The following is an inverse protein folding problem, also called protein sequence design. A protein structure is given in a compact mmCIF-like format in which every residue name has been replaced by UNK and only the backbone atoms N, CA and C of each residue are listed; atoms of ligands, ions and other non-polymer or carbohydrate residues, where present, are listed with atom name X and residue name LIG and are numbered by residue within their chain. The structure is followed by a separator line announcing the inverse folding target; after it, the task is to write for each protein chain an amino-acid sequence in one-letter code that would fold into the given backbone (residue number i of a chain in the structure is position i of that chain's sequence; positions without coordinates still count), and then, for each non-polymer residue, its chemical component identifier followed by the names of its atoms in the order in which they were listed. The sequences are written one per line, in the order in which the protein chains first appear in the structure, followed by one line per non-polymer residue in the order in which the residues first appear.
data_IF_928331957136
#
_entry.id   IF_928331957136
#
_cell.length_a   1.000
_cell.length_b   1.000
_cell.length_c   1.000
_cell.angle_alpha   90.00
_cell.angle_beta   90.00
_cell.angle_gamma   90.00
#
_symmetry.space_group_name_H-M   'P 1'
#
loop_
_entity.id
_entity.type
_entity.pdbx_description
1 polymer ?
#
# COMPACT_ATOMS: atom_id res chain seq x y z
N UNK A 1 24.79 5.81 -48.42
CA UNK A 1 26.01 6.32 -49.48
C UNK A 1 25.48 8.06 -48.93
N UNK A 2 26.05 8.30 -48.23
CA UNK A 2 26.61 9.94 -48.59
C UNK A 2 28.11 10.06 -47.22
N UNK A 3 29.06 9.68 -48.04
CA UNK A 3 30.10 9.85 -47.47
C UNK A 3 30.90 11.28 -47.05
N UNK A 4 31.19 11.94 -46.33
CA UNK A 4 31.85 13.24 -46.26
C UNK A 4 33.35 12.74 -45.49
N UNK A 5 33.71 12.52 -46.89
CA UNK A 5 35.53 12.26 -46.51
C UNK A 5 35.88 14.15 -46.05
N UNK A 6 36.98 14.03 -45.29
CA UNK A 6 37.89 15.09 -44.80
C UNK A 6 39.05 15.28 -45.57
N UNK A 7 39.61 16.19 -45.83
CA UNK A 7 41.02 16.14 -46.46
C UNK A 7 42.28 15.14 -46.20
N UNK A 8 42.40 14.56 -45.39
CA UNK A 8 43.69 14.25 -44.74
C UNK A 8 43.46 12.74 -44.17
N UNK A 9 42.31 12.15 -44.74
CA UNK A 9 42.19 10.32 -44.98
C UNK A 9 42.08 9.53 -43.40
N UNK A 10 42.21 10.48 -42.43
CA UNK A 10 41.96 9.94 -40.88
C UNK A 10 40.75 9.51 -41.00
N UNK A 11 39.78 8.13 -40.52
CA UNK A 11 39.13 7.80 -39.79
C UNK A 11 39.28 8.42 -38.60
N UNK A 12 38.71 9.39 -38.51
CA UNK A 12 38.12 9.71 -37.12
C UNK A 12 37.06 8.59 -36.57
N UNK A 13 38.05 7.88 -35.38
CA UNK A 13 36.74 6.90 -34.87
C UNK A 13 35.55 7.52 -34.38
N UNK A 14 34.47 7.02 -35.58
CA UNK A 14 33.33 8.09 -35.03
C UNK A 14 32.36 6.92 -34.51
N UNK A 15 32.42 6.55 -33.33
CA UNK A 15 31.26 6.04 -32.69
C UNK A 15 31.55 6.32 -31.64
N UNK A 16 31.20 7.69 -31.10
CA UNK A 16 30.56 7.49 -29.39
C UNK A 16 29.22 6.41 -29.25
N UNK A 17 29.43 4.99 -29.01
CA UNK A 17 28.72 3.89 -28.74
C UNK A 17 27.56 4.49 -27.86
N UNK A 18 26.39 4.79 -29.36
CA UNK A 18 24.76 5.28 -28.69
C UNK A 18 24.36 4.91 -27.78
N UNK A 19 24.29 5.36 -26.00
CA UNK A 19 23.16 4.77 -25.24
C UNK A 19 22.87 3.50 -25.67
N UNK A 20 22.17 3.27 -26.68
CA UNK A 20 21.39 2.06 -27.62
C UNK A 20 22.45 1.45 -27.77
N UNK A 21 23.50 1.39 -28.69
CA UNK A 21 24.36 0.86 -28.77
C UNK A 21 24.72 -0.70 -27.38
N UNK A 22 24.90 0.17 -26.52
CA UNK A 22 25.60 -0.51 -25.48
C UNK A 22 24.64 -1.68 -24.91
N UNK A 23 23.23 -0.53 -24.69
CA UNK A 23 21.90 -1.58 -24.63
C UNK A 23 21.37 -2.37 -25.28
N UNK A 24 21.67 -2.67 -26.50
CA UNK A 24 21.55 -4.07 -27.60
C UNK A 24 22.95 -4.70 -27.31
N UNK A 25 23.90 -4.23 -27.02
CA UNK A 25 25.31 -5.61 -26.40
C UNK A 25 24.94 -6.00 -25.34
N UNK A 26 24.35 -5.92 -24.69
CA UNK A 26 23.95 -6.09 -22.90
C UNK A 26 22.98 -7.20 -23.15
N UNK A 27 22.31 -7.07 -24.36
CA UNK A 27 20.91 -7.59 -24.53
C UNK A 27 20.80 -8.71 -25.16
N UNK A 28 22.59 -8.95 -26.24
CA UNK A 28 22.84 -9.92 -27.30
C UNK A 28 23.67 -10.63 -26.23
N UNK A 29 24.55 -10.62 -25.29
CA UNK A 29 25.24 -10.98 -24.47
C UNK A 29 24.68 -12.22 -23.30
N UNK A 30 23.41 -11.32 -22.72
CA UNK A 30 22.48 -11.77 -22.05
C UNK A 30 21.55 -12.99 -22.62
N UNK A 31 20.96 -12.84 -23.92
CA UNK A 31 20.63 -13.73 -24.40
C UNK A 31 21.52 -15.06 -24.94
N UNK A 32 22.35 -14.77 -25.56
CA UNK A 32 23.53 -16.00 -25.55
C UNK A 32 24.27 -16.48 -24.31
N UNK A 33 24.06 -16.12 -23.05
CA UNK A 33 24.26 -16.66 -21.97
C UNK A 33 23.31 -17.53 -21.51
N UNK A 34 21.87 -17.01 -22.04
CA UNK A 34 20.81 -17.80 -21.47
C UNK A 34 20.50 -19.15 -22.57
N UNK A 35 20.75 -18.65 -23.77
CA UNK A 35 20.50 -20.05 -24.67
C UNK A 35 21.86 -21.20 -24.15
N UNK A 36 23.12 -20.16 -23.93
CA UNK A 36 24.02 -21.07 -23.38
C UNK A 36 23.33 -22.49 -22.32
N UNK A 37 23.63 -21.26 -21.18
CA UNK A 37 22.76 -22.02 -20.07
C UNK A 37 21.36 -23.34 -20.40
N UNK A 38 20.94 -22.46 -21.01
CA UNK A 38 19.57 -23.76 -21.05
C UNK A 38 19.97 -24.93 -21.72
N UNK A 39 20.80 -24.24 -22.76
CA UNK A 39 21.08 -25.98 -23.67
C UNK A 39 22.41 -26.52 -22.88
N UNK A 40 23.18 -26.38 -21.57
CA UNK A 40 23.70 -27.60 -20.85
C UNK A 40 22.40 -27.87 -20.08
N UNK A 41 21.35 -26.89 -19.18
CA UNK A 41 20.78 -27.99 -18.70
C UNK A 41 20.06 -28.73 -19.06
N UNK A 42 19.45 -28.89 -20.34
CA UNK A 42 19.09 -29.97 -21.27
C UNK A 42 19.80 -31.16 -21.82
N UNK A 43 21.27 -30.72 -20.89
CA UNK A 43 22.69 -31.64 -21.05
C UNK A 43 22.81 -32.11 -22.73
N UNK A 44 22.40 -31.12 -23.83
CA UNK A 44 22.77 -31.84 -25.38
C UNK A 44 24.09 -31.04 -26.22
N UNK A 45 24.87 -31.33 -26.69
CA UNK A 45 25.78 -30.78 -27.36
C UNK A 45 25.53 -29.67 -28.42
N UNK A 46 25.94 -28.54 -29.07
CA UNK A 46 25.61 -27.47 -29.28
C UNK A 46 25.04 -28.31 -30.83
N UNK A 47 25.79 -29.22 -31.22
CA UNK A 47 25.17 -29.81 -32.40
C UNK A 47 24.26 -30.36 -32.57
N UNK A 48 23.92 -30.87 -31.88
CA UNK A 48 22.43 -32.07 -31.28
C UNK A 48 21.44 -30.60 -31.14
N UNK A 49 21.49 -29.57 -30.68
CA UNK A 49 20.64 -28.53 -30.59
C UNK A 49 20.76 -27.65 -32.21
N UNK A 50 21.96 -27.36 -32.77
CA UNK A 50 21.82 -27.41 -34.19
C UNK A 50 20.66 -28.50 -35.35
N UNK A 51 21.04 -29.57 -34.79
CA UNK A 51 20.35 -30.42 -35.91
C UNK A 51 18.51 -30.05 -35.28
N UNK A 52 18.23 -29.73 -34.20
CA UNK A 52 16.90 -29.99 -33.39
C UNK A 52 16.18 -28.56 -34.00
N UNK A 53 16.64 -27.57 -33.86
CA UNK A 53 16.27 -25.87 -34.19
C UNK A 53 16.89 -25.60 -35.33
N UNK A 54 17.46 -26.73 -36.55
CA UNK A 54 17.85 -26.56 -37.75
C UNK A 54 18.51 -25.05 -38.37
N UNK A 55 19.27 -24.60 -37.17
CA UNK A 55 20.19 -23.16 -36.94
C UNK A 55 21.59 -23.72 -36.81
N UNK A 56 22.47 -23.32 -37.66
CA UNK A 56 23.78 -23.63 -38.46
C UNK A 56 24.52 -23.70 -36.71
N UNK A 57 25.35 -24.75 -37.06
CA UNK A 57 26.54 -24.26 -35.66
C UNK A 57 27.36 -23.23 -35.26
N UNK A 58 27.58 -22.89 -36.54
CA UNK A 58 28.30 -21.40 -36.32
C UNK A 58 27.68 -20.11 -35.95
N UNK A 59 26.22 -20.24 -36.33
CA UNK A 59 25.35 -19.22 -35.79
C UNK A 59 24.89 -19.34 -34.36
N UNK A 60 24.58 -20.37 -33.87
CA UNK A 60 24.73 -21.11 -32.51
C UNK A 60 26.12 -21.02 -31.71
N UNK A 61 26.98 -20.82 -31.89
CA UNK A 61 28.47 -20.87 -31.73
C UNK A 61 28.23 -18.88 -30.93
N UNK A 62 28.32 -18.03 -32.11
CA UNK A 62 28.37 -16.51 -32.37
C UNK A 62 26.96 -16.09 -31.08
N UNK A 63 25.89 -17.26 -31.47
CA UNK A 63 24.80 -16.89 -30.40
C UNK A 63 25.27 -16.92 -29.00
N UNK A 64 25.73 -18.11 -28.83
CA UNK A 64 25.86 -18.12 -27.44
C UNK A 64 27.36 -17.29 -26.63
N UNK A 65 28.08 -17.27 -28.11
CA UNK A 65 29.08 -15.54 -27.06
C UNK A 65 28.33 -14.90 -27.21
N UNK A 66 27.50 -14.59 -27.81
CA UNK A 66 26.85 -13.12 -27.83
C UNK A 66 27.67 -11.69 -29.01
N UNK A 67 27.77 -12.72 -29.90
CA UNK A 67 28.49 -12.04 -31.31
C UNK A 67 27.75 -11.55 -32.28
N UNK A 68 27.60 -10.52 -32.76
CA UNK A 68 27.04 -10.05 -33.71
C UNK A 68 25.30 -10.03 -33.63
N UNK A 69 24.58 -9.92 -34.89
CA UNK A 69 23.60 -9.72 -34.97
C UNK A 69 22.38 -11.03 -34.78
N UNK A 70 21.56 -11.14 -33.71
CA UNK A 70 20.53 -12.35 -33.22
C UNK A 70 19.17 -12.10 -34.52
N UNK A 71 19.07 -12.77 -35.33
CA UNK A 71 17.69 -12.96 -35.66
C UNK A 71 16.43 -13.38 -34.98
N UNK A 72 15.46 -12.27 -34.75
CA UNK A 72 14.54 -13.19 -33.89
C UNK A 72 14.14 -14.79 -34.58
N UNK A 73 13.73 -15.01 -35.66
CA UNK A 73 13.54 -16.08 -36.23
C UNK A 73 14.11 -16.87 -35.91
N UNK A 74 15.34 -16.58 -35.88
CA UNK A 74 16.20 -18.16 -35.31
C UNK A 74 16.38 -17.86 -34.24
N UNK A 75 16.38 -17.19 -33.21
CA UNK A 75 15.87 -17.43 -31.75
C UNK A 75 15.25 -18.03 -31.34
N UNK A 76 13.52 -17.81 -32.27
CA UNK A 76 12.71 -18.48 -31.72
C UNK A 76 12.68 -19.75 -31.92
N UNK A 77 13.50 -20.29 -33.22
CA UNK A 77 13.33 -21.69 -33.60
C UNK A 77 14.77 -22.45 -32.65
N UNK A 78 15.61 -21.84 -31.92
CA UNK A 78 16.45 -21.71 -30.66
C UNK A 78 15.69 -22.37 -29.65
N UNK A 79 14.89 -21.20 -29.24
CA UNK A 79 13.86 -21.39 -28.09
C UNK A 79 12.67 -22.95 -27.97
N UNK A 80 12.17 -22.99 -29.03
CA UNK A 80 11.36 -24.32 -29.37
C UNK A 80 12.47 -25.20 -29.28
N UNK A 81 13.41 -25.47 -29.66
CA UNK A 81 14.47 -26.52 -29.44
C UNK A 81 14.35 -27.01 -27.90
N UNK A 82 14.77 -25.53 -27.52
CA UNK A 82 15.09 -25.76 -25.89
C UNK A 82 13.63 -25.77 -24.97
N UNK A 83 12.76 -26.05 -25.56
CA UNK A 83 11.57 -26.36 -24.94
C UNK A 83 11.11 -24.94 -24.07
N UNK A 84 11.66 -24.11 -24.68
CA UNK A 84 11.38 -22.76 -23.81
C UNK A 84 10.82 -21.87 -24.35
N UNK A 85 9.59 -20.29 -24.33
CA UNK A 85 9.47 -19.51 -25.09
C UNK A 85 10.43 -17.92 -24.92
N UNK A 86 10.36 -17.44 -26.30
CA UNK A 86 11.28 -16.53 -26.72
C UNK A 86 11.72 -15.60 -25.17
N UNK A 87 10.83 -15.43 -24.85
CA UNK A 87 10.87 -14.32 -23.54
C UNK A 87 11.66 -14.57 -22.75
N UNK A 88 11.49 -16.04 -22.41
CA UNK A 88 12.54 -16.64 -21.10
C UNK A 88 14.20 -16.20 -21.98
N UNK A 89 14.44 -15.98 -23.14
CA UNK A 89 15.93 -15.65 -23.21
C UNK A 89 15.72 -14.00 -23.46
N UNK A 90 15.13 -13.85 -23.76
CA UNK A 90 15.51 -12.06 -23.85
C UNK A 90 14.80 -10.89 -22.69
N UNK A 91 14.13 -11.83 -22.23
CA UNK A 91 13.54 -11.05 -20.68
C UNK A 91 14.60 -10.07 -19.93
N UNK A 92 13.81 -9.07 -18.98
CA UNK A 92 15.41 -8.14 -18.08
C UNK A 92 15.76 -9.78 -17.07
N UNK A 93 14.24 -10.31 -16.05
CA UNK A 93 14.54 -11.03 -14.94
C UNK A 93 14.90 -12.27 -15.41
N UNK A 94 15.83 -12.71 -14.82
CA UNK A 94 16.31 -14.28 -14.77
C UNK A 94 15.41 -15.23 -14.12
N UNK A 95 15.30 -15.75 -15.89
CA UNK A 95 13.94 -16.87 -15.67
C UNK A 95 14.29 -17.88 -14.94
N UNK A 96 15.68 -18.38 -13.87
CA UNK A 96 16.05 -19.56 -13.31
C UNK A 96 15.47 -19.51 -12.17
N UNK A 97 16.15 -17.89 -11.53
CA UNK A 97 15.45 -17.31 -10.12
C UNK A 97 14.67 -16.32 -9.61
N UNK A 98 13.64 -16.27 -10.88
CA UNK A 98 12.78 -14.78 -10.87
C UNK A 98 11.25 -15.39 -10.31
N UNK A 99 11.30 -15.33 -9.05
CA UNK A 99 10.04 -15.43 -8.32
C UNK A 99 8.73 -15.09 -9.51
N UNK A 100 8.97 -13.52 -9.93
CA UNK A 100 7.68 -13.08 -10.88
C UNK A 100 7.68 -13.74 -11.78
N UNK A 101 8.65 -14.53 -12.70
CA UNK A 101 8.75 -15.52 -13.84
C UNK A 101 7.95 -17.04 -13.45
N UNK A 102 8.30 -17.15 -12.41
CA UNK A 102 7.46 -18.38 -11.65
C UNK A 102 6.25 -18.46 -11.62
N UNK A 103 5.97 -17.08 -10.75
CA UNK A 103 4.34 -16.89 -10.61
C UNK A 103 3.59 -16.37 -11.50
N UNK A 104 4.03 -15.91 -12.49
CA UNK A 104 2.97 -15.62 -14.20
C UNK A 104 2.89 -16.98 -14.94
N UNK A 105 4.00 -17.85 -14.43
CA UNK A 105 3.49 -18.80 -15.22
C UNK A 105 2.51 -20.24 -14.27
N UNK A 106 2.74 -20.04 -13.14
CA UNK A 106 1.32 -20.53 -12.04
C UNK A 106 0.62 -19.79 -12.19
N UNK A 107 0.19 -18.41 -12.29
CA UNK A 107 -0.56 -17.86 -12.71
C UNK A 107 -1.63 -17.95 -13.98
N UNK A 108 -1.08 -18.43 -15.13
CA UNK A 108 -1.02 -18.46 -16.66
C UNK A 108 -2.09 -19.95 -16.80
N UNK A 109 -1.31 -21.10 -15.70
CA UNK A 109 -1.72 -22.35 -15.59
C UNK A 109 -2.77 -22.61 -14.48
N UNK A 110 -3.36 -21.54 -13.72
CA UNK A 110 -4.46 -21.58 -12.75
C UNK A 110 -5.74 -21.46 -13.15
N UNK A 111 -6.68 -21.87 -12.53
CA UNK A 111 -8.40 -21.87 -13.09
C UNK A 111 -8.69 -20.05 -12.74
N UNK A 112 -10.02 -19.67 -13.74
CA UNK A 112 -10.17 -18.67 -13.49
C UNK A 112 -10.41 -17.98 -12.18
N UNK A 113 -10.94 -19.03 -11.12
CA UNK A 113 -11.65 -18.20 -10.19
C UNK A 113 -10.07 -17.58 -9.12
N UNK A 114 -9.10 -19.03 -9.47
CA UNK A 114 -8.04 -18.68 -8.74
C UNK A 114 -7.03 -17.73 -9.05
N UNK A 115 -7.10 -17.26 -10.35
CA UNK A 115 -6.63 -16.18 -11.30
C UNK A 115 -7.57 -15.04 -10.67
N UNK A 116 -8.48 -14.66 -10.58
CA UNK A 116 -9.62 -13.81 -10.18
C UNK A 116 -8.62 -13.39 -8.39
N UNK A 117 -8.79 -14.18 -7.56
CA UNK A 117 -8.46 -14.43 -5.99
C UNK A 117 -7.02 -13.82 -5.96
N UNK A 118 -6.02 -13.99 -7.19
CA UNK A 118 -4.58 -13.64 -7.08
C UNK A 118 -4.74 -11.83 -7.20
N UNK A 119 -5.75 -11.49 -8.77
CA UNK A 119 -5.71 -10.46 -8.59
C UNK A 119 -6.09 -9.52 -7.58
N UNK A 120 -7.48 -10.02 -6.97
CA UNK A 120 -7.96 -9.38 -5.96
C UNK A 120 -6.84 -9.56 -4.76
N UNK A 121 -6.25 -9.85 -4.43
CA UNK A 121 -5.09 -10.00 -3.59
C UNK A 121 -3.71 -9.44 -3.96
N UNK A 122 -3.51 -8.92 -4.77
CA UNK A 122 -2.35 -8.26 -5.54
C UNK A 122 -3.16 -6.79 -6.20
N UNK A 123 -3.90 -7.17 -6.16
CA UNK A 123 -4.44 -5.13 -6.63
C UNK A 123 -4.41 -3.98 -5.39
N UNK A 124 -4.09 -3.07 -5.39
CA UNK A 124 -3.81 -1.94 -4.53
C UNK A 124 -5.11 -1.56 -4.75
N UNK A 125 -6.17 -1.71 -3.62
CA UNK A 125 -7.43 -1.52 -3.56
C UNK A 125 -7.32 -0.12 -4.13
N UNK A 126 -8.31 0.83 -5.15
CA UNK A 126 -8.28 2.52 -4.69
C UNK A 126 -8.58 3.36 -3.71
N UNK A 127 -8.15 3.61 -3.14
CA UNK A 127 -8.09 4.46 -1.87
C UNK A 127 -9.34 5.02 -1.32
N UNK A 128 -10.39 4.98 -2.37
CA UNK A 128 -11.68 5.13 -2.04
C UNK A 128 -12.38 3.74 -1.81
N UNK A 129 -12.21 2.43 -2.35
CA UNK A 129 -13.23 1.40 -2.61
C UNK A 129 -12.84 0.51 -0.92
N UNK A 130 -11.43 0.89 -0.73
CA UNK A 130 -10.55 0.47 0.40
C UNK A 130 -11.09 0.62 1.95
N UNK A 131 -11.55 2.17 1.66
CA UNK A 131 -12.81 3.07 2.70
C UNK A 131 -13.83 2.42 3.24
N UNK A 132 -14.76 1.85 2.00
CA UNK A 132 -16.09 1.38 1.85
C UNK A 132 -16.61 2.88 2.42
N UNK A 133 -18.31 2.20 2.93
CA UNK A 133 -18.72 3.04 3.62
C UNK A 133 -18.26 3.30 4.77
N UNK A 134 -16.95 3.44 5.27
CA UNK A 134 -17.06 3.86 6.57
C UNK A 134 -16.58 5.20 7.18
N UNK A 135 -16.63 5.90 8.20
CA UNK A 135 -16.25 7.17 8.68
C UNK A 135 -15.65 6.83 9.99
N UNK A 136 -14.72 7.35 10.06
CA UNK A 136 -13.86 7.29 11.46
C UNK A 136 -13.48 8.90 11.92
N UNK A 137 -13.92 8.70 13.22
CA UNK A 137 -14.53 9.99 14.14
C UNK A 137 -12.79 10.33 15.23
N UNK A 138 -11.96 10.90 14.54
CA UNK A 138 -10.69 11.45 14.97
C UNK A 138 -10.75 12.68 16.03
N UNK A 139 -10.01 12.37 16.85
CA UNK A 139 -9.52 13.98 17.98
C UNK A 139 -9.55 13.45 19.13
N UNK A 140 -9.41 14.54 19.84
CA UNK A 140 -9.24 14.79 21.49
C UNK A 140 -10.44 14.46 22.01
N UNK A 141 -10.06 13.57 23.09
CA UNK A 141 -10.97 13.16 24.27
C UNK A 141 -11.79 15.10 24.57
N UNK A 142 -13.25 14.52 24.88
CA UNK A 142 -14.34 15.68 24.79
C UNK A 142 -14.31 16.32 23.63
N UNK A 143 -13.97 16.14 22.44
CA UNK A 143 -14.53 16.63 21.10
C UNK A 143 -15.57 16.50 20.67
N UNK A 144 -16.26 15.45 21.37
CA UNK A 144 -18.39 15.51 21.01
C UNK A 144 -18.06 13.75 20.09
N UNK A 145 -17.14 13.32 19.69
CA UNK A 145 -17.12 12.15 18.61
C UNK A 145 -17.62 10.84 19.58
N UNK A 146 -17.80 10.55 20.36
CA UNK A 146 -19.21 9.48 20.79
C UNK A 146 -20.42 10.00 20.74
N UNK A 147 -20.72 11.02 21.34
CA UNK A 147 -21.94 11.79 21.26
C UNK A 147 -22.38 12.02 19.47
N UNK A 148 -21.61 12.89 18.40
CA UNK A 148 -21.96 13.27 17.21
C UNK A 148 -22.08 11.69 16.40
N UNK A 149 -21.34 10.74 16.60
CA UNK A 149 -21.20 9.34 15.90
C UNK A 149 -21.99 9.18 16.41
N UNK A 150 -22.76 8.68 17.61
CA UNK A 150 -24.30 7.86 18.03
C UNK A 150 -25.41 8.85 16.92
N UNK A 151 -25.29 9.65 17.64
CA UNK A 151 -26.32 10.83 16.45
C UNK A 151 -26.48 10.55 15.32
N UNK A 152 -25.24 10.78 14.59
CA UNK A 152 -25.41 10.66 12.93
C UNK A 152 -25.28 9.24 12.76
N UNK A 153 -24.83 8.02 13.22
CA UNK A 153 -25.47 6.84 13.33
C UNK A 153 -26.98 6.39 12.97
N UNK A 154 -27.67 7.14 13.77
CA UNK A 154 -29.04 7.17 13.74
C UNK A 154 -29.65 7.54 13.07
N UNK A 155 -29.37 8.96 12.61
CA UNK A 155 -29.68 9.70 11.33
C UNK A 155 -29.21 9.24 9.89
N UNK A 156 -28.27 8.33 10.03
CA UNK A 156 -28.22 7.46 8.41
C UNK A 156 -28.30 6.19 8.69
N UNK A 157 -28.96 5.62 9.56
CA UNK A 157 -29.28 4.54 9.77
C UNK A 157 -28.04 3.49 9.29
N UNK A 158 -26.89 3.85 10.08
CA UNK A 158 -25.66 2.89 9.86
C UNK A 158 -25.18 2.78 11.86
N UNK A 159 -24.46 1.68 11.66
CA UNK A 159 -24.10 1.30 13.08
C UNK A 159 -22.64 2.21 13.70
N UNK A 160 -22.79 2.60 14.85
CA UNK A 160 -22.19 3.43 15.35
C UNK A 160 -21.15 2.40 16.45
N UNK A 161 -19.45 2.42 16.70
CA UNK A 161 -18.99 2.27 16.75
C UNK A 161 -18.03 2.85 17.92
N UNK A 162 -17.60 2.17 18.95
CA UNK A 162 -16.50 3.29 19.42
C UNK A 162 -14.81 1.68 19.42
N UNK A 163 -13.63 2.21 19.24
CA UNK A 163 -12.58 0.95 19.12
C UNK A 163 -12.53 1.15 20.73
N UNK A 164 -12.39 1.67 21.93
CA UNK A 164 -12.13 1.75 22.98
C UNK A 164 -13.32 0.05 23.62
N UNK A 165 -14.69 0.24 23.04
CA UNK A 165 -15.67 -0.73 23.38
C UNK A 165 -15.31 -2.37 22.94
N UNK A 166 -14.80 -1.98 21.81
CA UNK A 166 -14.57 -3.54 20.87
C UNK A 166 -12.88 -3.75 21.55
N UNK A 167 -11.84 -3.32 21.66
CA UNK A 167 -11.34 -3.51 23.03
C UNK A 167 -11.63 -4.11 23.91
N UNK A 168 -12.65 -3.72 25.10
CA UNK A 168 -12.94 -4.19 25.83
C UNK A 168 -13.56 -5.93 25.73
N UNK A 169 -14.67 -5.70 24.79
CA UNK A 169 -15.10 -7.05 24.23
C UNK A 169 -14.20 -7.82 24.15
N UNK A 170 -13.10 -7.48 22.65
CA UNK A 170 -12.09 -9.01 23.03
C UNK A 170 -11.30 -9.27 24.40
N UNK A 171 -11.04 -7.92 24.91
CA UNK A 171 -10.03 -8.39 26.02
C UNK A 171 -10.87 -9.13 27.20
N UNK A 172 -12.22 -8.75 27.32
CA UNK A 172 -13.37 -9.43 28.27
C UNK A 172 -12.94 -8.35 29.55
N UNK A 173 -12.33 -7.24 29.60
CA UNK A 173 -12.44 -6.21 30.55
C UNK A 173 -11.81 -4.63 30.29
N UNK A 174 -12.70 -3.87 31.22
CA UNK A 174 -12.09 -2.58 31.24
C UNK A 174 -10.92 -2.54 30.50
N UNK A 175 -10.85 -1.28 29.41
CA UNK A 175 -9.87 -0.44 28.82
C UNK A 175 -8.38 -0.20 30.19
N UNK A 176 -9.18 0.38 31.17
CA UNK A 176 -8.19 1.21 32.79
C UNK A 176 -7.34 -0.68 33.19
N UNK A 177 -8.32 -1.35 33.00
CA UNK A 177 -7.54 -2.75 33.72
C UNK A 177 -6.89 -3.12 32.55
N UNK A 178 -6.96 -3.05 31.42
CA UNK A 178 -6.38 -3.58 30.46
C UNK A 178 -4.31 -2.70 30.39
N UNK A 179 -4.99 -1.29 30.43
CA UNK A 179 -3.76 -0.37 30.54
C UNK A 179 -2.93 -1.24 31.86
N UNK A 180 -3.92 -1.24 33.29
CA UNK A 180 -2.89 -1.60 34.57
C UNK A 180 -2.38 -2.70 34.34
N UNK A 181 -2.84 -4.05 33.74
CA UNK A 181 -1.90 -5.42 33.77
C UNK A 181 -0.95 -5.24 32.54
N UNK A 182 -1.25 -4.87 31.48
CA UNK A 182 -1.04 -4.96 30.28
C UNK A 182 -0.03 -4.12 29.82
N UNK A 183 -0.40 -2.63 30.35
CA UNK A 183 0.63 -1.75 30.33
C UNK A 183 0.03 -0.77 28.75
N UNK A 184 0.93 0.35 28.31
CA UNK A 184 1.00 1.21 27.13
C UNK A 184 1.13 0.22 25.69
N UNK A 185 1.96 -0.79 25.70
CA UNK A 185 1.73 -1.79 24.61
C UNK A 185 1.27 -2.93 24.37
N UNK A 186 0.91 -3.35 25.41
CA UNK A 186 -0.22 -4.55 25.34
C UNK A 186 -1.83 -4.07 24.60
N UNK A 187 -2.15 -2.64 26.07
CA UNK A 187 -3.27 -1.86 24.50
C UNK A 187 -2.66 -1.43 23.57
N UNK A 188 -1.57 -1.28 23.22
CA UNK A 188 -1.90 -0.68 21.32
C UNK A 188 -1.67 -2.11 20.87
N UNK A 189 -1.07 -3.30 21.05
CA UNK A 189 -1.65 -4.18 20.32
C UNK A 189 -3.31 -4.71 20.27
N UNK A 190 -3.62 -4.27 21.41
CA UNK A 190 -5.20 -4.43 21.57
C UNK A 190 -5.52 -3.63 20.65
N UNK A 191 -5.62 -2.43 20.32
CA UNK A 191 -5.95 -1.39 19.42
C UNK A 191 -5.60 -1.90 18.13
N UNK A 192 -4.79 -2.35 17.23
CA UNK A 192 -4.24 -2.70 16.10
C UNK A 192 -5.34 -4.03 15.58
N UNK A 193 -5.44 -4.99 17.20
CA UNK A 193 -5.90 -5.88 16.62
C UNK A 193 -7.77 -5.98 16.48
N UNK A 194 -8.14 -5.04 17.41
CA UNK A 194 -9.40 -4.51 17.66
C UNK A 194 -9.66 -3.90 15.99
N UNK A 195 -9.39 -3.36 15.90
CA UNK A 195 -8.98 -2.06 14.10
C UNK A 195 -8.97 -2.95 12.95
N UNK A 196 -8.26 -4.22 12.73
CA UNK A 196 -8.01 -5.67 11.97
C UNK A 196 -9.64 -5.74 11.85
N UNK A 197 -9.88 -6.50 13.31
CA UNK A 197 -11.77 -6.83 13.04
C UNK A 197 -12.65 -6.19 12.95
N UNK A 198 -12.52 -4.91 13.07
CA UNK A 198 -13.32 -3.68 12.39
C UNK A 198 -13.47 -3.74 11.07
N UNK A 199 -12.43 -3.64 10.72
CA UNK A 199 -12.05 -3.95 8.86
C UNK A 199 -12.58 -5.06 8.46
N UNK A 200 -12.23 -5.84 8.86
CA UNK A 200 -12.59 -7.50 8.32
C UNK A 200 -13.92 -7.28 8.45
N UNK A 201 -15.17 -6.96 9.23
CA UNK A 201 -16.11 -7.32 10.03
C UNK A 201 -17.35 -6.69 9.28
N UNK A 202 -16.81 -5.29 9.10
CA UNK A 202 -18.15 -4.18 9.05
C UNK A 202 -18.04 -3.24 8.01
N UNK A 203 -18.71 -3.14 6.84
CA UNK A 203 -18.67 -2.55 5.37
C UNK A 203 -19.21 -1.09 5.23
N UNK A 204 -20.44 -0.95 6.64
CA UNK A 204 -20.60 0.38 6.25
C UNK A 204 -20.71 0.60 7.64
N UNK A 205 -20.17 1.93 7.95
CA UNK A 205 -20.24 2.18 10.02
C UNK A 205 -19.42 3.10 10.56
N UNK A 206 -20.28 4.40 11.27
CA UNK A 206 -19.07 4.86 11.91
C UNK A 206 -18.67 4.73 13.60
N UNK A 207 -17.07 4.85 13.07
CA UNK A 207 -16.04 4.59 14.27
C UNK A 207 -15.73 5.73 14.86
N UNK A 208 -15.68 5.90 16.38
CA UNK A 208 -15.07 6.58 17.24
C UNK A 208 -13.65 6.28 17.64
N UNK A 209 -12.75 6.76 17.54
CA UNK A 209 -11.13 6.18 17.96
C UNK A 209 -10.63 7.21 19.13
N UNK A 210 -9.78 6.05 19.90
CA UNK A 210 -9.24 7.17 21.03
C UNK A 210 -8.21 8.38 20.23
N UNK A 211 -8.13 9.19 21.31
CA UNK A 211 -7.48 10.33 20.59
C UNK A 211 -5.68 10.06 20.29
N UNK A 212 -5.41 8.70 21.37
CA UNK A 212 -3.92 8.45 20.92
C UNK A 212 -3.51 7.88 20.23
N UNK A 213 -4.61 7.06 19.30
CA UNK A 213 -4.30 6.38 18.13
C UNK A 213 -2.96 7.10 17.57
N UNK A 214 -3.40 8.26 16.80
CA UNK A 214 -2.41 9.43 16.02
C UNK A 214 -1.08 9.22 16.29
N UNK A 215 -0.50 8.95 17.50
CA UNK A 215 0.65 8.80 17.74
C UNK A 215 1.33 7.45 17.70
N UNK A 216 0.31 6.40 17.24
CA UNK A 216 1.25 4.85 16.62
C UNK A 216 1.00 5.17 15.09
N UNK A 217 2.04 5.08 14.64
CA UNK A 217 2.09 5.28 13.06
C UNK A 217 1.53 4.51 11.86
N UNK A 218 1.63 2.45 12.34
CA UNK A 218 1.04 2.00 12.03
C UNK A 218 -0.95 1.82 11.81
N UNK A 219 -1.20 1.75 12.71
CA UNK A 219 -2.59 1.35 13.51
C UNK A 219 -3.26 3.08 12.80
N UNK A 220 -2.63 4.41 12.69
CA UNK A 220 -3.12 5.15 11.97
C UNK A 220 -2.87 5.14 10.47
N UNK A 221 -2.31 5.01 10.22
CA UNK A 221 -1.82 4.51 8.29
C UNK A 221 -2.79 3.46 8.42
N UNK A 222 -3.31 2.40 9.11
CA UNK A 222 -4.25 1.71 8.53
C UNK A 222 -5.54 2.21 8.42
N UNK A 223 -5.61 3.09 9.76
CA UNK A 223 -7.12 3.93 9.42
C UNK A 223 -7.38 4.56 8.61
N UNK A 224 -6.28 5.40 8.41
CA UNK A 224 -6.40 6.32 7.08
C UNK A 224 -6.65 5.74 5.98
N UNK A 225 -6.19 4.38 6.10
CA UNK A 225 -6.43 3.81 4.40
C UNK A 225 -7.82 2.91 4.35
N UNK A 226 -8.47 2.34 5.20
CA UNK A 226 -9.54 2.04 5.44
C UNK A 226 -11.40 2.37 5.90
N UNK A 227 -10.76 4.07 6.22
CA UNK A 227 -11.84 5.10 6.81
C UNK A 227 -11.70 6.12 5.89
N UNK A 228 -13.19 6.86 5.66
CA UNK A 228 -12.93 8.17 5.54
C UNK A 228 -12.75 9.22 6.87
N UNK A 229 -11.74 9.73 7.33
CA UNK A 229 -11.80 10.22 8.35
C UNK A 229 -11.83 11.15 8.85
N UNK A 230 -12.60 12.06 9.72
CA UNK A 230 -12.72 13.08 9.80
C UNK A 230 -12.48 13.72 11.17
N UNK A 231 -11.96 15.01 11.62
CA UNK A 231 -10.91 15.49 12.87
C UNK A 231 -12.38 16.26 12.80
N UNK A 232 -12.50 15.97 14.30
CA UNK A 232 -13.41 16.39 15.15
C UNK A 232 -13.06 17.34 16.20
N UNK A 233 -12.46 18.63 16.18
CA UNK A 233 -12.19 19.44 17.17
C UNK A 233 -13.34 20.41 17.66
N UNK A 234 -12.78 21.00 18.75
CA UNK A 234 -13.14 22.34 19.85
C UNK A 234 -11.96 23.00 20.17
N UNK A 235 -12.48 24.30 20.79
CA UNK A 235 -11.32 25.01 21.40
C UNK A 235 -11.14 24.54 22.98
N UNK A 236 -9.95 24.09 23.26
CA UNK A 236 -9.36 23.77 24.03
C UNK A 236 -9.80 23.92 25.72
N UNK A 237 -10.72 25.04 26.07
CA UNK A 237 -11.33 25.75 27.04
C UNK A 237 -12.71 24.61 26.87
N UNK A 238 -13.40 24.19 25.66
CA UNK A 238 -14.57 23.71 25.85
C UNK A 238 -14.11 21.82 25.66
N UNK A 239 -12.80 21.74 25.23
CA UNK A 239 -12.55 19.86 25.49
C UNK A 239 -12.48 19.90 27.01
N UNK A 240 -11.50 21.27 27.69
CA UNK A 240 -11.53 20.83 29.25
C UNK A 240 -12.69 20.90 30.10
N UNK A 241 -13.84 22.26 29.65
CA UNK A 241 -14.92 21.70 30.09
C UNK A 241 -16.07 20.11 30.05
N UNK A 242 -15.99 19.87 28.62
CA UNK A 242 -16.49 18.68 28.62
C UNK A 242 -15.74 17.48 28.79
N UNK A 243 -14.57 17.63 29.16
CA UNK A 243 -13.86 16.48 30.23
C UNK A 243 -14.34 16.32 31.37
N UNK A 244 -13.94 17.16 31.82
CA UNK A 244 -14.58 17.79 33.64
C UNK A 244 -15.80 17.09 33.77
N UNK A 245 -16.93 17.77 33.10
CA UNK A 245 -18.26 17.34 33.22
C UNK A 245 -18.76 15.96 33.23
N UNK A 246 -17.71 14.91 32.52
CA UNK A 246 -18.06 13.49 32.23
C UNK A 246 -17.16 12.96 33.31
N UNK A 247 -16.76 13.55 34.97
CA UNK A 247 -16.01 13.06 35.88
C UNK A 247 -14.44 12.37 35.70
N UNK A 248 -13.96 13.09 34.48
CA UNK A 248 -12.55 12.28 34.01
C UNK A 248 -11.66 13.25 34.46
N UNK A 249 -11.19 13.37 35.89
CA UNK A 249 -10.06 13.93 36.74
C UNK A 249 -8.89 13.94 35.77
N UNK A 250 -8.23 12.82 35.32
CA UNK A 250 -6.95 12.69 34.47
C UNK A 250 -6.48 13.66 34.67
N UNK A 251 -6.98 15.13 33.48
CA UNK A 251 -6.15 16.02 33.06
C UNK A 251 -5.76 16.80 34.38
N UNK A 252 -6.25 16.60 35.65
CA UNK A 252 -6.68 17.92 36.35
C UNK A 252 -5.99 17.48 37.57
N UNK A 253 -5.95 15.99 37.89
CA UNK A 253 -4.89 15.66 39.08
C UNK A 253 -4.02 15.56 39.39
N UNK A 254 -3.88 17.21 39.89
CA UNK A 254 -2.60 17.44 41.08
C UNK A 254 -1.98 18.89 39.85
N UNK A 255 -2.71 19.10 39.12
CA UNK A 255 -1.72 20.35 38.51
C UNK A 255 -2.36 21.52 38.25
N UNK A 256 -1.77 22.76 38.27
CA UNK A 256 -2.12 24.29 37.39
C UNK A 256 -1.34 24.12 35.86
N UNK A 257 -0.77 23.33 35.55
CA UNK A 257 -0.37 23.68 34.13
C UNK A 257 -1.32 22.53 33.47
N UNK A 258 -2.37 21.55 34.18
CA UNK A 258 -2.64 20.83 33.07
C UNK A 258 -3.50 21.42 31.72
N UNK A 259 -3.57 22.47 31.69
CA UNK A 259 -4.48 23.58 30.53
C UNK A 259 -2.97 23.66 29.21
N UNK A 260 -1.60 23.60 29.79
CA UNK A 260 -0.70 23.85 29.20
C UNK A 260 -0.24 22.77 28.54
N UNK A 261 0.13 21.62 29.44
CA UNK A 261 0.23 20.02 28.58
C UNK A 261 -1.31 19.95 27.65
N UNK A 262 -2.43 20.12 28.11
CA UNK A 262 -3.27 20.15 27.33
C UNK A 262 -3.42 20.70 25.57
N UNK A 263 -2.63 21.93 25.92
CA UNK A 263 -2.15 22.90 24.70
C UNK A 263 -0.87 21.95 24.01
N UNK A 264 -0.01 21.60 24.71
CA UNK A 264 1.14 21.14 23.93
C UNK A 264 0.77 19.65 23.19
N UNK A 265 -0.45 19.06 23.95
CA UNK A 265 -1.15 17.37 23.38
C UNK A 265 -1.57 17.71 22.03
N UNK A 266 -2.54 19.08 21.99
CA UNK A 266 -3.10 19.55 20.88
C UNK A 266 -2.01 20.07 19.77
N UNK A 267 -1.10 21.11 19.98
CA UNK A 267 -0.17 21.69 18.76
C UNK A 267 0.98 20.08 18.46
N UNK A 268 1.05 18.98 19.04
CA UNK A 268 1.90 18.26 19.06
C UNK A 268 0.85 16.98 17.97
N UNK A 269 -0.09 17.19 18.19
CA UNK A 269 -1.08 15.61 17.66
C UNK A 269 -1.52 16.94 16.30
N UNK A 270 -1.62 18.20 16.47
CA UNK A 270 -2.36 18.49 15.32
C UNK A 270 -1.96 18.38 13.93
N UNK A 271 -0.67 18.24 13.48
CA UNK A 271 -0.41 17.97 12.01
C UNK A 271 -0.83 16.59 11.87
N UNK A 272 -0.74 15.70 13.27
CA UNK A 272 -1.25 14.28 13.04
C UNK A 272 -2.86 14.23 12.54
N UNK A 273 -3.57 14.75 13.15
CA UNK A 273 -5.24 15.16 12.62
C UNK A 273 -5.37 15.87 11.64
N UNK A 274 -4.28 16.81 10.97
CA UNK A 274 -4.64 17.29 9.79
C UNK A 274 -4.75 16.42 8.95
N UNK A 275 -4.22 15.28 8.63
CA UNK A 275 -4.12 14.17 7.63
C UNK A 275 -5.33 13.72 7.77
N UNK A 276 -6.50 13.69 8.09
CA UNK A 276 -7.99 13.59 7.92
C UNK A 276 -8.33 14.43 6.51
N UNK A 277 -9.55 13.19 6.23
CA UNK A 277 -10.00 13.70 4.94
C UNK A 277 -10.52 15.05 5.14
N UNK A 278 -11.58 15.47 6.51
CA UNK A 278 -12.07 16.49 6.74
C UNK A 278 -12.32 16.70 7.77
N UNK A 279 -12.37 18.29 8.12
CA UNK A 279 -12.48 18.66 10.00
C UNK A 279 -13.89 19.11 9.50
N UNK A 280 -13.81 19.11 11.08
CA UNK A 280 -15.42 19.93 12.22
C UNK A 280 -15.19 20.49 13.08
N UNK A 281 -15.42 21.23 13.03
CA UNK A 281 -14.95 22.65 14.11
C UNK A 281 -16.63 22.48 15.09
N UNK A 282 -16.78 22.16 16.07
CA UNK A 282 -17.40 22.36 17.29
C UNK A 282 -17.51 23.14 18.39
N UNK A 283 -16.59 24.30 18.57
CA UNK A 283 -16.41 25.46 19.17
C UNK A 283 -17.61 26.53 18.74
N UNK A 284 -18.40 26.47 20.26
CA UNK A 284 -19.34 27.58 20.15
C UNK A 284 -20.94 26.99 19.25
N UNK A 285 -21.28 25.72 19.23
CA UNK A 285 -21.72 24.78 18.31
C UNK A 285 -22.79 24.10 18.98
N UNK A 286 -24.15 23.98 18.92
CA UNK A 286 -24.96 23.06 20.33
C UNK A 286 -24.33 21.83 19.12
N UNK A 287 -25.11 20.83 20.04
CA UNK A 287 -25.10 19.65 19.48
C UNK A 287 -25.98 19.40 18.40
N UNK A 288 -26.60 19.81 18.26
CA UNK A 288 -27.76 19.67 16.80
C UNK A 288 -27.33 20.26 15.73
N UNK A 289 -26.33 21.86 15.96
CA UNK A 289 -26.14 22.36 14.64
C UNK A 289 -24.65 21.37 14.22
N UNK A 290 -23.78 21.16 15.38
CA UNK A 290 -22.61 20.19 15.30
C UNK A 290 -22.71 18.83 14.24
N UNK A 291 -24.16 18.17 14.36
CA UNK A 291 -24.36 17.44 13.61
C UNK A 291 -25.05 17.46 12.32
N UNK A 292 -25.55 18.58 12.27
CA UNK A 292 -25.86 18.56 10.62
C UNK A 292 -24.73 18.99 10.40
N UNK A 293 -23.77 20.07 10.66
CA UNK A 293 -22.58 20.10 9.87
C UNK A 293 -22.02 18.72 9.46
N UNK A 294 -21.93 17.96 10.83
CA UNK A 294 -21.14 16.91 10.23
C UNK A 294 -22.03 16.02 9.06
N UNK A 295 -23.13 15.69 9.04
CA UNK A 295 -24.28 15.40 8.07
C UNK A 295 -24.27 16.07 6.80
N UNK A 296 -23.78 16.99 6.97
CA UNK A 296 -23.32 18.12 6.00
C UNK A 296 -22.04 17.71 4.86
N UNK A 297 -21.33 17.49 5.65
CA UNK A 297 -19.93 17.22 5.75
C UNK A 297 -19.86 15.77 4.97
N UNK A 298 -19.91 14.50 5.65
CA UNK A 298 -20.43 13.52 5.09
C UNK A 298 -20.64 13.39 3.57
N UNK A 299 -22.04 14.25 2.83
CA UNK A 299 -22.72 14.22 1.89
C UNK A 299 -21.80 14.68 0.51
N UNK A 300 -21.22 16.30 1.27
CA UNK A 300 -20.17 17.24 0.31
C UNK A 300 -19.27 16.24 -0.07
N UNK A 301 -18.32 15.13 0.74
CA UNK A 301 -17.43 14.48 0.43
C UNK A 301 -17.66 12.82 -0.32
N UNK A 302 -19.19 12.73 0.02
CA UNK A 302 -19.33 11.48 -0.75
C UNK A 302 -18.82 10.08 0.15
N UNK A 303 -18.89 10.16 1.25
CA UNK A 303 -18.37 9.18 1.92
C UNK A 303 -18.77 8.44 2.37
N UNK A 304 -20.34 8.09 1.79
CA UNK A 304 -21.30 7.16 1.31
C UNK A 304 -22.03 6.96 0.18
N UNK A 305 -21.40 7.18 -1.17
CA UNK A 305 -21.54 7.25 -1.93
C UNK A 305 -20.79 5.86 -2.97
#
# INVERSE_FOLDING_TARGET
MSEITNFRGETLATQAETRGDAAVRALILRVGERVRKARELKGIPRRVLSDMSGVSPRYLALLEAGEGNISIGLLQRVAEALDHRIEWLVGEDDPWTSDALRVADLFRSAPGDTRQKVLDMLSPQPETTARRHRIALIGLRGAGKSTLGHLAGQALGIPFVELNREIEDQAGMPVNEVMAFYGQEGYRRLEAQAMSRIIATHDQMILAVAGGIVSEPETFKTLLAHFHTIWVKAAPTEHMGRVRAQGDTRPMAGNPEAMDQLRFILTSRETLYDQARAKLDTTGRSVDESLGDLLALIREHGFLD
#
